data_IF_052079678198
#
_entry.id   IF_052079678198
#
_cell.length_a   1.000
_cell.length_b   1.000
_cell.length_c   1.000
_cell.angle_alpha   90.00
_cell.angle_beta   90.00
_cell.angle_gamma   90.00
#
_symmetry.space_group_name_H-M   'P 1'
#
loop_
_entity.id
_entity.type
_entity.pdbx_description
1 polymer ?
#
# COMPACT_ATOMS: atom_id res chain seq x y z
N UNK A 1 15.73 29.25 -26.86
CA UNK A 1 13.97 29.78 -26.62
C UNK A 1 14.11 29.96 -25.13
N UNK A 2 13.32 30.83 -25.09
CA UNK A 2 13.58 31.02 -23.44
C UNK A 2 11.72 30.85 -23.42
N UNK A 3 11.86 29.94 -22.27
CA UNK A 3 10.44 30.04 -21.46
C UNK A 3 9.85 31.37 -21.21
N UNK A 4 8.33 32.15 -21.31
CA UNK A 4 8.55 33.00 -20.40
C UNK A 4 8.04 33.01 -18.50
N UNK A 5 8.09 33.98 -18.38
CA UNK A 5 8.23 33.98 -16.84
C UNK A 5 6.91 33.55 -16.23
N UNK A 6 5.73 33.83 -16.89
CA UNK A 6 4.47 33.09 -16.92
C UNK A 6 4.43 31.87 -16.64
N UNK A 7 5.06 30.94 -17.71
CA UNK A 7 5.68 29.39 -17.38
C UNK A 7 6.12 28.93 -16.67
N UNK A 8 7.51 29.53 -15.94
CA UNK A 8 8.27 29.13 -15.04
C UNK A 8 7.30 28.96 -13.82
N UNK A 9 6.44 30.23 -13.21
CA UNK A 9 5.44 29.99 -12.18
C UNK A 9 4.33 28.72 -12.62
N UNK A 10 3.99 28.34 -13.57
CA UNK A 10 3.25 27.31 -13.31
C UNK A 10 3.77 25.89 -13.55
N UNK A 11 5.21 26.22 -13.81
CA UNK A 11 5.79 24.80 -13.77
C UNK A 11 6.14 24.61 -12.07
N UNK A 12 6.73 25.59 -11.20
CA UNK A 12 6.78 25.74 -9.71
C UNK A 12 5.25 25.29 -9.13
N UNK A 13 4.39 25.22 -9.76
CA UNK A 13 3.02 25.08 -9.12
C UNK A 13 2.44 23.78 -9.49
N UNK A 14 3.29 23.16 -10.30
CA UNK A 14 3.45 21.85 -10.40
C UNK A 14 4.49 21.16 -9.82
N UNK A 15 4.82 21.55 -8.68
CA UNK A 15 5.18 20.48 -8.00
C UNK A 15 4.58 19.66 -7.41
N UNK A 16 5.39 18.43 -7.81
CA UNK A 16 4.53 17.42 -7.55
C UNK A 16 4.84 17.26 -6.14
N UNK A 17 3.22 17.45 -5.60
CA UNK A 17 3.03 16.90 -3.85
C UNK A 17 3.69 15.62 -3.90
N UNK A 18 4.33 15.78 -2.60
CA UNK A 18 5.25 14.85 -1.66
C UNK A 18 4.45 13.37 -2.30
N UNK A 19 6.05 13.11 -2.74
CA UNK A 19 5.61 11.38 -3.29
C UNK A 19 5.63 10.68 -2.19
N UNK A 20 4.21 9.97 -2.43
CA UNK A 20 3.76 9.15 -1.31
C UNK A 20 4.41 7.83 -1.13
N UNK A 21 4.48 7.47 0.29
CA UNK A 21 5.05 6.91 1.11
C UNK A 21 5.25 5.55 -0.03
N UNK A 22 6.29 5.45 -0.22
CA UNK A 22 7.08 4.45 -1.38
C UNK A 22 6.72 2.75 -0.76
N UNK A 23 6.56 2.69 0.32
CA UNK A 23 6.57 1.64 1.41
C UNK A 23 4.72 1.40 1.01
N UNK A 24 4.09 2.20 0.90
CA UNK A 24 2.64 2.01 0.69
C UNK A 24 1.71 1.80 -1.01
N UNK A 25 3.21 2.53 -1.72
CA UNK A 25 3.47 2.06 -3.29
C UNK A 25 3.55 0.60 -3.66
N UNK A 26 4.35 0.14 -2.80
CA UNK A 26 4.87 -1.33 -2.77
C UNK A 26 3.77 -2.05 -2.88
N UNK A 27 2.85 -1.82 -1.31
CA UNK A 27 1.75 -2.81 -0.86
C UNK A 27 0.68 -2.33 -2.00
N UNK A 28 0.37 -1.64 -2.70
CA UNK A 28 -0.97 -1.09 -3.36
C UNK A 28 0.00 -1.89 -5.23
N UNK A 29 0.51 -1.87 -5.70
CA UNK A 29 0.76 -2.95 -6.46
C UNK A 29 0.98 -4.28 -6.58
N UNK A 30 1.50 -4.70 -5.02
CA UNK A 30 1.16 -6.23 -4.64
C UNK A 30 -0.51 -6.53 -4.65
N UNK A 31 -1.33 -6.20 -4.22
CA UNK A 31 -2.71 -5.92 -4.14
C UNK A 31 -3.16 -5.75 -5.48
N UNK A 32 -2.83 -4.61 -6.40
CA UNK A 32 -3.02 -4.92 -7.72
C UNK A 32 -2.79 -5.86 -8.45
N UNK A 33 -1.88 -6.39 -7.91
CA UNK A 33 -1.37 -8.06 -9.07
C UNK A 33 -2.16 -9.05 -8.81
N UNK A 34 -2.44 -8.91 -7.10
CA UNK A 34 -3.25 -10.12 -6.98
C UNK A 34 -4.42 -9.54 -5.70
N UNK A 35 -5.51 -9.50 -6.33
CA UNK A 35 -6.89 -9.11 -5.63
C UNK A 35 -7.11 -10.03 -4.17
N UNK A 36 -7.20 -10.97 -4.45
CA UNK A 36 -7.81 -12.04 -3.15
C UNK A 36 -6.43 -11.74 -2.41
N UNK A 37 -5.40 -11.53 -2.42
CA UNK A 37 -4.39 -11.35 -1.34
C UNK A 37 -4.52 -10.19 0.19
N UNK A 38 -4.73 -10.73 1.16
CA UNK A 38 -5.10 -9.90 2.46
C UNK A 38 -4.39 -8.48 2.53
N UNK A 39 -5.20 -7.87 3.27
CA UNK A 39 -4.81 -6.45 3.60
C UNK A 39 -3.23 -5.90 4.19
N UNK A 40 -2.94 -7.45 5.36
CA UNK A 40 -2.13 -7.02 6.49
C UNK A 40 -0.98 -7.70 5.50
N UNK A 41 -1.22 -8.73 4.66
CA UNK A 41 -0.10 -9.05 3.58
C UNK A 41 0.41 -8.19 2.75
N UNK A 42 -0.28 -7.59 2.10
CA UNK A 42 0.18 -6.64 1.17
C UNK A 42 0.70 -5.61 1.83
N UNK A 43 0.47 -4.90 2.82
CA UNK A 43 1.14 -3.89 3.88
C UNK A 43 2.57 -4.69 4.42
N UNK A 44 2.81 -6.02 4.48
CA UNK A 44 3.99 -6.74 4.73
C UNK A 44 4.95 -6.86 3.51
N UNK A 45 4.49 -7.08 2.17
CA UNK A 45 5.10 -7.21 0.71
C UNK A 45 5.56 -5.58 0.95
N UNK A 46 5.08 -4.68 1.31
CA UNK A 46 5.27 -3.40 1.07
C UNK A 46 6.44 -2.80 1.90
N UNK A 47 6.82 -3.64 2.62
CA UNK A 47 7.95 -3.66 3.86
C UNK A 47 7.36 -2.58 4.99
N UNK A 48 6.29 -2.92 5.65
CA UNK A 48 5.60 -2.66 6.92
C UNK A 48 5.95 -3.44 8.12
N UNK A 49 6.69 -3.13 8.94
CA UNK A 49 6.63 -4.22 10.29
C UNK A 49 6.01 -3.75 11.17
N UNK A 50 4.80 -4.93 11.79
CA UNK A 50 4.17 -4.69 12.91
C UNK A 50 4.74 -5.27 13.88
N UNK A 51 5.64 -5.05 14.82
CA UNK A 51 6.21 -6.00 15.83
C UNK A 51 4.98 -6.70 16.60
N UNK A 52 3.92 -6.43 16.71
CA UNK A 52 2.60 -6.64 17.90
C UNK A 52 1.96 -7.96 17.31
N UNK A 53 2.15 -7.82 16.03
CA UNK A 53 1.72 -8.51 14.91
C UNK A 53 1.05 -10.42 15.56
N UNK A 54 0.21 -10.79 16.23
CA UNK A 54 -0.05 -11.98 16.79
C UNK A 54 0.04 -12.06 18.23
N UNK A 55 0.91 -11.41 18.88
CA UNK A 55 -0.10 -11.07 20.28
C UNK A 55 -1.04 -10.08 20.56
N UNK A 56 -1.35 -9.32 19.89
CA UNK A 56 -2.61 -8.21 19.57
C UNK A 56 -3.33 -8.42 18.43
N UNK A 57 -4.56 -8.84 19.08
CA UNK A 57 -5.79 -9.35 18.57
C UNK A 57 -6.31 -7.91 17.68
N UNK A 58 -6.09 -6.76 18.08
CA UNK A 58 -7.03 -5.53 17.87
C UNK A 58 -6.14 -4.61 16.96
N UNK A 59 -6.32 -4.49 15.73
CA UNK A 59 -5.29 -3.62 14.62
C UNK A 59 -5.18 -2.39 15.18
N UNK A 60 -6.20 -1.32 15.77
CA UNK A 60 -6.32 -0.46 16.60
C UNK A 60 -4.76 -0.20 17.30
N UNK A 61 -4.24 -1.32 18.47
CA UNK A 61 -3.55 -1.31 19.32
C UNK A 61 -1.68 -1.62 18.51
N UNK A 62 -2.09 -2.50 17.68
CA UNK A 62 -0.85 -2.54 16.16
C UNK A 62 -0.11 -1.45 15.47
N UNK A 63 0.96 -1.09 16.32
CA UNK A 63 1.61 -0.08 15.32
C UNK A 63 2.73 -0.39 14.55
N UNK A 64 3.62 0.45 13.57
CA UNK A 64 4.19 0.24 12.69
C UNK A 64 5.67 0.76 13.60
N UNK A 65 6.79 0.80 12.81
CA UNK A 65 7.94 1.19 13.34
C UNK A 65 8.07 2.83 13.05
N UNK A 66 7.16 3.28 12.27
CA UNK A 66 6.41 4.54 12.58
C UNK A 66 5.72 5.15 13.44
N UNK A 67 5.33 4.47 14.38
CA UNK A 67 4.08 4.63 15.49
C UNK A 67 2.57 4.72 14.65
N UNK A 68 2.63 4.30 13.31
CA UNK A 68 1.01 4.71 12.65
C UNK A 68 0.17 3.24 12.84
N UNK A 69 -0.72 2.91 13.30
CA UNK A 69 -1.28 1.79 14.02
C UNK A 69 -1.40 0.98 12.24
N UNK A 70 -1.52 -0.36 12.56
CA UNK A 70 -2.39 -1.45 11.47
C UNK A 70 -3.63 -1.08 10.79
N UNK A 71 -4.66 -0.27 11.19
CA UNK A 71 -5.94 0.03 11.24
C UNK A 71 -5.79 1.32 10.19
N UNK A 72 -5.27 2.49 10.51
CA UNK A 72 -4.84 3.21 9.56
C UNK A 72 -4.08 2.79 8.34
N UNK A 73 -3.15 2.44 8.57
CA UNK A 73 -1.90 1.60 7.13
C UNK A 73 -3.55 1.23 6.34
N UNK A 74 -4.30 -0.08 6.95
CA UNK A 74 -5.51 -0.48 5.84
C UNK A 74 -6.03 0.53 4.99
N UNK A 75 -6.75 1.60 6.02
CA UNK A 75 -7.06 2.21 5.70
C UNK A 75 -6.52 3.20 4.44
N UNK A 76 -5.33 3.62 4.45
CA UNK A 76 -4.99 4.15 3.71
C UNK A 76 -4.32 3.37 2.06
N UNK A 77 -4.24 1.75 2.23
CA UNK A 77 -4.18 1.10 1.48
C UNK A 77 -5.70 1.42 0.41
N UNK A 78 -6.87 0.87 0.97
CA UNK A 78 -8.21 0.77 0.66
C UNK A 78 -8.81 1.54 0.33
N UNK A 79 -7.77 3.45 0.53
CA UNK A 79 -8.21 4.66 -0.16
C UNK A 79 -7.88 4.80 -1.36
N UNK A 80 -6.65 3.99 -1.74
CA UNK A 80 -5.47 3.92 -2.59
C UNK A 80 -6.18 3.07 -3.84
N UNK A 81 -6.28 2.09 -3.37
CA UNK A 81 -7.00 1.47 -4.40
C UNK A 81 -8.22 1.47 -4.47
N UNK A 82 -9.05 2.31 -4.19
CA UNK A 82 -10.75 2.86 -4.80
C UNK A 82 -9.96 4.54 -5.53
N UNK A 83 -9.16 5.18 -5.52
CA UNK A 83 -8.34 6.13 -6.27
C UNK A 83 -8.21 5.70 -7.59
N UNK A 84 -7.19 4.14 -7.61
CA UNK A 84 -6.87 4.16 -8.86
C UNK A 84 -7.84 3.30 -9.42
N UNK A 85 -8.97 2.38 -8.94
CA UNK A 85 -10.24 1.76 -9.55
C UNK A 85 -11.00 3.40 -9.99
N UNK A 86 -10.88 4.62 -9.32
CA UNK A 86 -11.77 5.53 -10.15
C UNK A 86 -10.37 6.09 -11.15
N UNK A 87 -9.39 5.97 -11.21
CA UNK A 87 -8.56 6.45 -12.36
C UNK A 87 -8.82 5.44 -13.33
N UNK A 88 -8.98 4.48 -13.43
CA UNK A 88 -9.13 3.14 -14.44
C UNK A 88 -10.53 3.05 -15.46
N UNK A 89 -11.39 3.78 -14.61
CA UNK A 89 -12.79 3.74 -14.59
C UNK A 89 -12.82 4.63 -15.80
N UNK A 90 -12.43 6.03 -15.54
CA UNK A 90 -12.19 7.07 -16.52
C UNK A 90 -11.58 6.98 -17.38
N UNK A 91 -11.77 6.07 -18.47
CA UNK A 91 -11.61 6.47 -19.67
C UNK A 91 -11.41 8.11 -20.52
N UNK A 92 -9.80 8.16 -21.11
CA UNK A 92 -9.37 9.48 -21.06
C UNK A 92 -10.69 10.35 -22.52
N UNK A 93 -11.50 10.94 -21.57
CA UNK A 93 -12.58 12.56 -22.00
C UNK A 93 -11.65 12.81 -22.73
N UNK A 94 -9.79 12.59 -23.21
CA UNK A 94 -9.12 13.67 -23.73
C UNK A 94 -9.02 14.35 -25.02
N UNK A 95 -10.24 13.57 -26.36
CA UNK A 95 -10.65 13.75 -27.41
C UNK A 95 -12.01 14.35 -28.11
N UNK A 96 -12.61 14.42 -26.98
CA UNK A 96 -13.84 15.14 -27.40
C UNK A 96 -14.41 16.40 -26.89
N UNK A 97 -13.24 16.84 -26.32
CA UNK A 97 -13.14 18.42 -26.05
C UNK A 97 -12.79 19.27 -26.84
N UNK A 98 -11.85 19.04 -28.43
CA UNK A 98 -11.67 19.67 -29.34
C UNK A 98 -12.40 19.81 -30.14
N UNK A 99 -13.62 18.60 -30.05
CA UNK A 99 -14.22 19.14 -31.64
C UNK A 99 -15.57 20.22 -30.73
N UNK A 100 -16.25 20.20 -29.62
CA UNK A 100 -16.84 21.34 -29.35
C UNK A 100 -16.54 22.75 -29.24
N UNK A 101 -15.16 22.89 -29.35
CA UNK A 101 -14.48 24.23 -29.32
C UNK A 101 -14.45 25.02 -30.68
N UNK A 102 -15.14 24.16 -31.62
CA UNK A 102 -15.30 24.34 -32.79
C UNK A 102 -16.78 25.02 -33.53
N UNK A 103 -17.96 25.03 -32.47
CA UNK A 103 -19.34 25.13 -33.01
C UNK A 103 -20.17 26.16 -31.99
N UNK A 104 -19.17 27.03 -31.10
CA UNK A 104 -19.63 27.98 -30.50
C UNK A 104 -19.80 29.84 -30.97
N UNK A 105 -20.52 29.64 -32.35
CA UNK A 105 -20.91 30.66 -33.39
C UNK A 105 -21.26 31.66 -32.34
N UNK A 106 -21.04 32.92 -32.40
CA UNK A 106 -21.36 34.09 -31.39
C UNK A 106 -22.93 33.98 -31.82
N UNK A 107 -24.13 33.79 -30.01
CA UNK A 107 -24.75 34.59 -29.58
C UNK A 107 -24.59 35.64 -28.17
N UNK A 108 -24.50 37.22 -28.87
CA UNK A 108 -24.51 38.28 -28.38
C UNK A 108 -25.37 38.09 -27.26
N UNK A 109 -25.28 38.34 -25.92
CA UNK A 109 -25.93 38.06 -25.21
C UNK A 109 -25.31 39.75 -24.30
N UNK A 110 -26.31 40.60 -24.15
CA UNK A 110 -26.39 41.81 -23.40
C UNK A 110 -26.49 41.58 -21.98
N UNK A 111 -25.73 42.69 -21.02
CA UNK A 111 -25.96 42.64 -20.08
C UNK A 111 -27.09 43.40 -19.39
N UNK A 112 -27.83 42.09 -18.11
CA UNK A 112 -29.36 42.51 -17.72
C UNK A 112 -29.01 42.25 -16.32
N UNK A 113 -29.23 43.08 -15.28
CA UNK A 113 -29.25 43.30 -13.96
C UNK A 113 -30.70 42.71 -13.25
N UNK A 114 -30.16 41.78 -12.06
CA UNK A 114 -31.30 42.10 -11.06
C UNK A 114 -30.87 41.28 -9.73
N UNK A 115 -30.21 42.07 -9.02
CA UNK A 115 -29.94 41.39 -8.01
C UNK A 115 -31.31 41.92 -6.92
N UNK A 116 -32.32 40.38 -6.53
CA UNK A 116 -33.18 40.58 -5.42
C UNK A 116 -33.19 39.39 -4.37
N UNK A 117 -33.07 40.34 -3.42
CA UNK A 117 -33.04 39.30 -2.24
C UNK A 117 -34.30 38.79 -2.07
N UNK A 118 -34.86 37.63 -1.80
CA UNK A 118 -35.64 36.89 -1.94
C UNK A 118 -35.77 36.10 -0.17
N UNK A 119 -35.81 36.54 0.96
CA UNK A 119 -35.95 36.49 2.01
C UNK A 119 -37.22 35.37 2.00
N UNK A 120 -36.93 33.64 2.42
CA UNK A 120 -37.82 32.86 2.46
C UNK A 120 -38.46 32.86 4.08
N UNK A 121 -39.59 33.07 4.26
CA UNK A 121 -40.10 32.67 5.41
C UNK A 121 -40.69 31.51 5.08
N UNK A 122 -40.25 29.77 5.79
CA UNK A 122 -40.95 28.64 5.60
C UNK A 122 -41.75 28.47 6.99
N UNK A 123 -42.89 28.60 6.76
CA UNK A 123 -43.68 27.72 8.16
C UNK A 123 -44.06 26.56 7.01
N UNK A 124 -44.35 25.64 8.18
CA UNK A 124 -44.72 24.33 7.43
C UNK A 124 -46.06 23.74 7.52
N UNK A 125 -46.71 24.25 6.64
CA UNK A 125 -47.82 23.20 6.43
C UNK A 125 -48.21 22.31 5.04
N UNK A 126 -48.46 21.19 5.73
CA UNK A 126 -48.81 20.16 5.26
C UNK A 126 -49.57 20.06 3.80
N UNK A 127 -48.53 19.14 2.95
CA UNK A 127 -49.35 18.67 2.08
C UNK A 127 -48.39 17.05 1.90
N UNK A 128 -49.28 16.24 2.51
CA UNK A 128 -48.73 14.97 2.79
C UNK A 128 -50.26 14.12 2.59
N UNK A 129 -50.28 14.07 0.87
CA UNK A 129 -50.33 12.89 0.07
C UNK A 129 -49.66 13.64 -1.39
N UNK A 130 -49.79 12.57 -2.69
CA UNK A 130 -49.82 13.16 -3.87
C UNK A 130 -48.29 13.48 -4.67
N UNK A 131 -47.43 12.91 -3.85
CA UNK A 131 -46.24 12.14 -4.47
C UNK A 131 -45.37 10.86 -4.55
N UNK A 132 -46.14 9.83 -4.78
CA UNK A 132 -46.40 8.69 -5.21
C UNK A 132 -46.18 8.49 -6.42
N UNK A 133 -45.78 8.78 -7.56
CA UNK A 133 -45.43 8.36 -9.12
C UNK A 133 -44.15 8.70 -9.78
N UNK A 134 -43.58 8.03 -9.92
CA UNK A 134 -42.42 8.33 -10.68
C UNK A 134 -41.25 8.93 -10.29
N UNK A 135 -40.59 7.59 -9.51
CA UNK A 135 -38.99 7.67 -9.75
C UNK A 135 -38.84 6.27 -9.99
N UNK A 136 -38.88 5.89 -10.63
CA UNK A 136 -38.40 4.55 -11.39
C UNK A 136 -36.94 5.02 -12.27
N UNK A 137 -35.51 5.45 -11.54
CA UNK A 137 -34.69 5.79 -11.85
C UNK A 137 -33.57 5.03 -11.23
N UNK A 138 -33.19 3.52 -11.97
CA UNK A 138 -31.68 3.14 -11.75
C UNK A 138 -30.66 3.41 -10.91
N UNK A 139 -30.98 2.53 -9.60
CA UNK A 139 -30.02 1.87 -8.39
C UNK A 139 -28.74 1.18 -9.27
N UNK A 140 -28.32 2.00 -10.05
CA UNK A 140 -26.58 1.05 -10.62
C UNK A 140 -25.87 1.81 -9.04
N UNK A 141 -26.80 1.87 -7.97
CA UNK A 141 -25.60 1.99 -6.58
C UNK A 141 -26.30 0.30 -6.23
N UNK A 142 -25.49 -1.09 -7.10
CA UNK A 142 -25.84 -1.60 -6.73
C UNK A 142 -24.45 -2.29 -5.79
N UNK A 143 -24.45 -2.88 -4.50
CA UNK A 143 -24.07 -4.26 -4.56
C UNK A 143 -22.65 -4.00 -3.79
N UNK A 144 -21.73 -3.33 -3.34
CA UNK A 144 -20.75 -2.93 -2.67
C UNK A 144 -20.69 -2.79 -1.23
N UNK A 145 -21.59 -3.30 -0.26
CA UNK A 145 -21.65 -2.64 1.01
C UNK A 145 -22.18 -4.00 1.75
N UNK A 146 -21.57 -5.06 1.04
CA UNK A 146 -22.12 -6.94 1.80
C UNK A 146 -20.78 -7.14 1.29
N UNK A 147 -19.73 -7.21 2.10
CA UNK A 147 -18.38 -7.72 1.96
C UNK A 147 -18.10 -6.97 3.64
N UNK A 148 -18.25 -6.89 4.21
CA UNK A 148 -17.71 -6.49 5.81
C UNK A 148 -18.51 -8.11 7.01
N UNK A 149 -19.25 -8.73 6.28
CA UNK A 149 -20.31 -9.54 7.43
C UNK A 149 -19.45 -11.50 6.71
N UNK A 150 -18.72 -11.32 5.85
CA UNK A 150 -17.65 -12.63 6.41
C UNK A 150 -17.06 -12.89 7.36
N UNK A 151 -18.02 -13.47 8.41
CA UNK A 151 -17.45 -14.44 9.87
C UNK A 151 -15.98 -14.89 9.32
N UNK A 152 -14.74 -14.55 9.52
CA UNK A 152 -13.53 -15.26 9.56
C UNK A 152 -13.55 -16.33 10.56
N UNK A 153 -14.78 -16.10 11.28
CA UNK A 153 -14.81 -17.25 12.59
C UNK A 153 -15.30 -18.63 11.67
N UNK A 154 -16.19 -18.68 10.72
CA UNK A 154 -16.42 -19.78 9.81
C UNK A 154 -15.72 -20.53 8.99
N UNK A 155 -14.72 -20.58 9.04
CA UNK A 155 -13.98 -21.22 7.75
C UNK A 155 -12.63 -21.74 8.49
N UNK A 156 -12.38 -22.35 9.15
CA UNK A 156 -11.53 -22.96 9.86
C UNK A 156 -12.03 -23.44 11.07
N UNK A 157 -12.70 -24.75 10.73
CA UNK A 157 -12.72 -25.96 11.80
C UNK A 157 -11.42 -26.91 11.31
N UNK A 158 -10.04 -26.44 11.79
CA UNK A 158 -8.99 -27.36 11.97
C UNK A 158 -9.55 -28.09 13.11
N UNK A 159 -9.81 -29.48 12.01
CA UNK A 159 -9.75 -30.40 12.60
C UNK A 159 -8.90 -30.82 13.45
N UNK A 160 -8.77 -31.01 14.75
CA UNK A 160 -7.72 -31.08 15.90
C UNK A 160 -6.71 -32.10 15.46
N UNK A 161 -5.52 -31.60 15.27
CA UNK A 161 -4.43 -32.12 14.55
C UNK A 161 -4.03 -33.23 15.92
N UNK A 162 -4.21 -34.16 15.37
CA UNK A 162 -3.74 -35.37 16.49
C UNK A 162 -2.23 -35.05 16.90
N UNK A 163 -2.30 -35.83 18.28
CA UNK A 163 -1.25 -34.85 18.95
C UNK A 163 0.27 -36.45 18.50
N UNK A 164 -0.44 -37.02 17.84
CA UNK A 164 1.00 -37.81 16.85
C UNK A 164 1.23 -37.24 15.94
N UNK A 165 0.72 -36.32 14.79
CA UNK A 165 1.20 -35.48 14.20
C UNK A 165 1.79 -34.08 14.30
N UNK A 166 1.60 -33.76 15.38
CA UNK A 166 2.49 -32.52 16.02
C UNK A 166 3.59 -32.81 16.95
N UNK A 167 3.97 -34.28 17.45
CA UNK A 167 4.98 -34.67 17.53
C UNK A 167 5.99 -35.24 16.52
N UNK A 168 5.59 -35.54 15.55
CA UNK A 168 6.03 -35.96 14.08
C UNK A 168 7.15 -34.97 13.82
N UNK A 169 5.99 -33.78 13.43
CA UNK A 169 6.38 -32.42 12.68
C UNK A 169 7.58 -31.84 13.30
N UNK A 170 7.09 -32.03 15.59
CA UNK A 170 8.17 -30.85 16.10
C UNK A 170 9.62 -32.07 15.79
N UNK A 171 9.91 -33.55 15.71
CA UNK A 171 10.86 -34.58 15.77
C UNK A 171 11.43 -33.79 14.52
N UNK A 172 11.13 -33.89 13.27
CA UNK A 172 11.33 -33.23 11.89
C UNK A 172 12.02 -31.86 11.51
N UNK A 173 11.03 -31.06 12.45
CA UNK A 173 12.00 -29.98 12.57
C UNK A 173 13.38 -29.49 13.60
N UNK A 174 13.27 -30.18 14.67
CA UNK A 174 14.71 -30.54 15.30
C UNK A 174 15.57 -30.51 14.74
N UNK A 175 15.80 -31.88 13.60
CA UNK A 175 16.16 -32.65 12.64
C UNK A 175 16.51 -31.45 11.58
N UNK A 176 16.07 -30.69 10.57
CA UNK A 176 15.99 -29.98 9.95
C UNK A 176 16.76 -28.75 10.94
N UNK A 177 16.87 -28.49 11.84
CA UNK A 177 17.04 -27.15 12.62
C UNK A 177 18.40 -27.51 12.63
N UNK A 178 19.16 -28.88 13.32
CA UNK A 178 20.36 -29.38 13.15
C UNK A 178 21.06 -29.17 12.10
N UNK A 179 20.60 -29.57 10.69
CA UNK A 179 20.83 -30.19 9.97
C UNK A 179 21.23 -28.18 9.30
N UNK A 180 20.86 -27.49 9.30
CA UNK A 180 20.62 -25.88 9.11
C UNK A 180 21.88 -25.20 9.82
N UNK A 181 21.80 -25.77 11.18
CA UNK A 181 23.03 -25.38 11.84
C UNK A 181 24.68 -25.51 11.63
N UNK A 182 24.48 -27.02 11.25
CA UNK A 182 25.90 -28.12 10.30
C UNK A 182 25.89 -27.09 8.94
N UNK A 183 25.05 -26.53 8.50
CA UNK A 183 25.28 -26.44 6.62
C UNK A 183 25.81 -24.41 7.32
N UNK A 184 25.21 -23.82 7.60
CA UNK A 184 25.35 -22.80 8.62
C UNK A 184 27.30 -22.62 9.52
N UNK A 185 27.52 -23.65 9.75
CA UNK A 185 28.88 -23.56 10.41
C UNK A 185 29.42 -24.13 8.99
N UNK A 186 29.56 -24.97 8.09
CA UNK A 186 30.01 -25.22 6.95
C UNK A 186 30.05 -23.84 5.98
N UNK A 187 29.58 -23.19 5.63
CA UNK A 187 29.33 -22.05 4.59
C UNK A 187 30.58 -21.45 5.56
N UNK A 188 30.18 -20.62 7.08
CA UNK A 188 31.05 -20.15 7.54
C UNK A 188 32.61 -20.39 7.50
N UNK A 189 32.69 -21.75 7.69
CA UNK A 189 34.38 -22.49 7.79
C UNK A 189 34.51 -22.27 6.40
N UNK A 190 33.89 -22.38 4.93
CA UNK A 190 34.58 -22.00 3.68
C UNK A 190 35.11 -21.10 3.98
N UNK A 191 34.47 -19.86 4.04
CA UNK A 191 34.08 -18.75 3.81
C UNK A 191 35.65 -18.51 4.90
N UNK A 192 35.84 -18.80 6.11
CA UNK A 192 37.11 -18.46 7.66
C UNK A 192 38.28 -18.88 6.63
N UNK A 193 38.46 -19.45 5.81
CA UNK A 193 39.63 -20.07 5.38
C UNK A 193 40.54 -19.38 4.59
N UNK A 194 40.02 -18.03 3.42
CA UNK A 194 40.98 -17.49 3.32
C UNK A 194 41.74 -16.58 4.10
N UNK A 195 40.75 -15.85 5.08
CA UNK A 195 41.13 -15.04 6.12
C UNK A 195 42.38 -15.34 7.27
N UNK A 196 42.27 -16.52 8.16
CA UNK A 196 43.13 -17.39 8.52
C UNK A 196 44.08 -17.37 7.55
N UNK A 197 44.40 -17.87 6.43
CA UNK A 197 45.67 -18.04 5.71
C UNK A 197 46.44 -17.05 5.28
N UNK A 198 45.35 -15.74 5.14
CA UNK A 198 46.21 -14.32 5.33
C UNK A 198 46.73 -13.95 6.17
N UNK A 199 46.55 -14.15 7.87
CA UNK A 199 46.96 -13.92 8.61
C UNK A 199 48.07 -14.96 9.62
N UNK A 200 48.15 -16.51 9.29
CA UNK A 200 49.02 -17.21 9.24
C UNK A 200 50.53 -16.49 8.20
N UNK A 201 50.14 -16.53 7.50
CA UNK A 201 51.10 -16.20 6.46
C UNK A 201 51.75 -14.46 6.44
N UNK A 202 50.99 -13.36 7.23
CA UNK A 202 52.08 -11.96 7.49
C UNK A 202 52.77 -12.58 8.99
N UNK A 203 52.43 -13.05 9.83
CA UNK A 203 53.76 -13.80 10.78
C UNK A 203 54.73 -14.19 10.36
N UNK A 204 55.36 -14.93 9.59
CA UNK A 204 56.37 -15.64 8.82
C UNK A 204 57.22 -14.73 8.80
N UNK A 205 56.85 -13.32 7.66
CA UNK A 205 57.54 -12.32 7.15
C UNK A 205 57.89 -11.88 8.01
N UNK A 206 57.58 -11.50 9.16
CA UNK A 206 58.38 -10.54 10.66
C UNK A 206 59.67 -11.52 10.82
N UNK A 207 59.63 -12.66 10.93
CA UNK A 207 60.45 -13.35 11.67
C UNK A 207 61.86 -13.25 10.58
N UNK A 208 61.68 -13.42 9.55
CA UNK A 208 62.67 -13.20 8.43
C UNK A 208 63.49 -11.95 8.22
N UNK A 209 62.82 -11.04 8.85
CA UNK A 209 63.70 -9.65 8.71
C UNK A 209 64.60 -9.38 9.90
N UNK A 210 65.03 -10.07 10.50
CA UNK A 210 65.47 -10.32 12.06
C UNK A 210 66.76 -11.07 11.73
N UNK A 211 67.34 -11.84 10.79
CA UNK A 211 68.40 -13.02 10.50
C UNK A 211 68.92 -11.96 9.44
N UNK A 212 68.42 -11.26 9.04
CA UNK A 212 69.29 -10.27 7.69
C UNK A 212 70.60 -9.33 8.81
N UNK A 213 70.44 -9.16 9.94
CA UNK A 213 71.72 -8.10 10.87
C UNK A 213 72.45 -8.71 11.47
N UNK A 214 72.83 -9.80 10.93
CA UNK A 214 73.69 -10.66 12.34
C UNK A 214 74.92 -11.23 11.20
N UNK A 215 75.01 -10.97 9.63
CA UNK A 215 76.43 -11.18 9.07
C UNK A 215 76.79 -9.92 8.53
#
# INVERSE_FOLDING_TARGET
MATSPAERKRQERRCPGPRGDERMNRALIAREANPELPLLDALLDGGFIFPGLGIEKNDKLVRDADGVTLYQRKNQLMRRQREARKRNSKTPRTKQREVKASNRTKIPHSPSSNRSSIVYDVSPSQNLADMELFREGDDVHSKFDIFEDLNFEEMVRVEPIDHFSLLLLKSVFDVLLTIFELLTFHLCFEHLTPFVRRCIRRKNKRSSAYFQRQI
#
